data_IF_957924816917
#
_entry.id   IF_957924816917
#
_cell.length_a   1.000
_cell.length_b   1.000
_cell.length_c   1.000
_cell.angle_alpha   90.00
_cell.angle_beta   90.00
_cell.angle_gamma   90.00
#
_symmetry.space_group_name_H-M   'P 1'
#
loop_
_entity.id
_entity.type
_entity.pdbx_description
1 polymer ?
#
# COMPACT_ATOMS: atom_id res chain seq x y z
N UNK A 1 27.44 -22.35 -10.96
CA UNK A 1 27.15 -21.51 -10.10
C UNK A 1 27.55 -22.50 -8.92
N UNK A 2 28.01 -22.11 -7.73
CA UNK A 2 28.03 -22.73 -6.72
C UNK A 2 27.19 -21.96 -5.79
N UNK A 3 27.27 -23.09 -4.64
CA UNK A 3 26.24 -23.57 -3.52
C UNK A 3 27.07 -22.68 -2.37
N UNK A 4 26.82 -21.01 -1.83
CA UNK A 4 27.34 -20.62 -0.92
C UNK A 4 26.63 -20.58 0.76
N UNK A 5 27.45 -19.96 1.83
CA UNK A 5 26.38 -19.18 2.78
C UNK A 5 26.78 -17.91 2.65
N UNK A 6 25.94 -17.10 3.46
CA UNK A 6 26.14 -16.20 3.26
C UNK A 6 27.61 -15.47 4.07
N UNK A 7 27.68 -16.02 5.12
CA UNK A 7 29.01 -15.85 5.99
C UNK A 7 30.08 -16.49 5.61
N UNK A 8 30.35 -16.83 4.13
CA UNK A 8 31.14 -17.14 3.21
C UNK A 8 31.75 -15.91 2.28
N UNK A 9 30.53 -15.14 2.05
CA UNK A 9 30.86 -14.13 1.15
C UNK A 9 30.46 -12.59 1.54
N UNK A 10 29.84 -12.03 2.99
CA UNK A 10 29.49 -11.17 3.94
C UNK A 10 29.93 -11.22 5.50
N UNK A 11 29.86 -10.56 5.73
CA UNK A 11 30.31 -10.51 7.42
C UNK A 11 29.03 -9.28 7.96
N UNK A 12 29.15 -9.75 9.27
CA UNK A 12 28.65 -8.39 10.30
C UNK A 12 29.47 -7.50 10.61
N UNK A 13 29.33 -6.07 10.51
CA UNK A 13 29.87 -4.96 10.73
C UNK A 13 29.63 -4.26 12.15
N UNK A 14 30.93 -4.54 13.01
CA UNK A 14 30.62 -4.81 14.58
C UNK A 14 31.52 -3.15 14.95
N UNK A 15 31.27 -2.21 14.59
CA UNK A 15 31.75 -0.68 15.00
C UNK A 15 30.97 -0.10 15.78
N UNK A 16 31.29 0.54 16.68
CA UNK A 16 31.07 1.31 17.54
C UNK A 16 31.12 2.99 17.51
N UNK A 17 30.35 4.37 18.09
CA UNK A 17 31.16 5.54 18.51
C UNK A 17 30.92 6.05 19.96
N UNK A 18 32.05 6.39 20.35
CA UNK A 18 31.77 7.41 22.02
C UNK A 18 30.40 8.24 21.72
N UNK A 19 30.37 9.01 20.43
CA UNK A 19 29.64 10.14 20.54
C UNK A 19 28.69 10.43 19.29
N UNK A 20 27.29 9.88 19.23
CA UNK A 20 26.51 10.04 18.28
C UNK A 20 25.63 11.80 17.67
N UNK A 21 26.62 12.22 18.39
CA UNK A 21 26.28 13.93 18.47
C UNK A 21 26.22 13.94 16.96
N UNK A 22 25.56 14.78 16.57
CA UNK A 22 25.42 15.18 14.86
C UNK A 22 25.46 14.57 13.91
N UNK A 23 25.50 13.24 14.41
CA UNK A 23 25.42 12.32 13.43
C UNK A 23 23.62 11.69 12.40
N UNK A 24 23.87 11.13 11.49
CA UNK A 24 22.30 10.78 11.26
C UNK A 24 22.48 9.60 11.25
N UNK A 25 20.75 8.84 11.77
CA UNK A 25 20.51 8.35 12.67
C UNK A 25 19.42 7.30 12.27
N UNK A 26 19.62 6.14 11.82
CA UNK A 26 18.46 5.11 11.77
C UNK A 26 17.85 4.23 12.39
N UNK A 27 16.97 4.14 12.83
CA UNK A 27 15.63 3.47 13.39
C UNK A 27 15.54 2.86 12.68
N UNK A 28 14.83 0.70 13.25
CA UNK A 28 13.72 0.45 12.42
C UNK A 28 12.54 1.15 11.54
N UNK A 29 12.19 2.51 11.76
CA UNK A 29 10.82 3.18 11.26
C UNK A 29 11.35 3.70 10.03
N UNK A 30 12.74 3.78 9.75
CA UNK A 30 13.41 4.64 8.83
C UNK A 30 13.68 3.51 7.93
N UNK A 31 13.40 2.14 7.93
CA UNK A 31 13.80 0.94 6.94
C UNK A 31 12.00 0.72 6.25
N UNK A 32 11.95 0.61 4.98
CA UNK A 32 10.87 0.64 4.31
C UNK A 32 10.94 -0.92 3.67
N UNK A 33 9.99 -1.34 3.97
CA UNK A 33 10.16 -3.01 2.97
C UNK A 33 9.69 -3.02 1.34
N UNK A 34 10.80 -3.46 0.74
CA UNK A 34 11.00 -3.79 -0.48
C UNK A 34 12.03 -2.58 -1.14
N UNK A 35 12.20 -1.29 -0.36
CA UNK A 35 13.20 -0.17 -0.79
C UNK A 35 14.46 -0.96 -0.77
N UNK A 36 15.64 -0.81 -1.56
CA UNK A 36 17.08 -1.18 -1.74
C UNK A 36 17.77 -0.24 -0.83
N UNK A 37 17.08 0.71 -1.41
CA UNK A 37 17.87 2.16 -0.68
C UNK A 37 17.41 2.89 0.50
N UNK A 38 18.47 3.86 1.31
CA UNK A 38 17.24 4.56 2.59
C UNK A 38 17.04 5.34 2.03
N UNK A 39 15.57 5.79 2.35
CA UNK A 39 15.21 6.89 1.77
C UNK A 39 15.10 8.56 2.98
N UNK A 40 14.82 7.73 4.00
CA UNK A 40 14.21 8.33 5.35
C UNK A 40 15.51 8.32 6.48
N UNK A 41 15.56 8.87 7.30
CA UNK A 41 16.41 8.91 7.91
C UNK A 41 16.38 10.42 9.58
N UNK A 42 16.83 9.97 10.64
CA UNK A 42 16.59 11.12 11.53
C UNK A 42 18.31 12.25 11.41
N UNK A 43 18.31 13.81 10.85
CA UNK A 43 19.22 14.06 11.16
C UNK A 43 19.53 15.09 12.61
N UNK A 44 20.78 14.76 13.07
CA UNK A 44 21.14 15.57 14.31
C UNK A 44 20.15 15.18 15.48
N UNK A 45 19.59 14.62 15.73
CA UNK A 45 18.72 14.33 16.97
C UNK A 45 19.35 13.57 17.75
N UNK A 46 18.92 14.03 18.89
CA UNK A 46 19.75 13.65 20.48
C UNK A 46 19.43 11.99 20.34
N UNK A 47 20.21 11.20 20.39
CA UNK A 47 19.74 9.28 20.34
C UNK A 47 20.35 8.75 20.85
N UNK A 48 20.79 7.60 21.83
CA UNK A 48 21.01 6.22 22.20
C UNK A 48 22.12 5.65 21.44
N UNK A 49 21.72 5.87 20.17
CA UNK A 49 22.82 4.54 19.57
C UNK A 49 24.17 5.09 19.48
N UNK A 50 24.60 3.82 19.63
CA UNK A 50 26.47 3.84 18.91
C UNK A 50 26.74 2.67 18.39
N UNK A 51 25.95 2.07 17.58
CA UNK A 51 26.47 1.46 16.68
C UNK A 51 26.45 1.68 15.09
N UNK A 52 27.69 2.21 14.62
CA UNK A 52 28.08 3.15 13.53
C UNK A 52 28.16 1.85 12.18
N UNK A 53 27.32 2.67 11.28
CA UNK A 53 27.84 2.59 10.06
C UNK A 53 28.20 3.25 8.79
N UNK A 54 28.99 2.37 7.69
CA UNK A 54 29.10 3.07 6.69
C UNK A 54 28.49 3.13 5.19
N UNK A 55 28.68 4.17 4.64
CA UNK A 55 28.00 4.13 3.33
C UNK A 55 28.19 2.93 2.25
N UNK A 56 27.37 2.39 1.64
CA UNK A 56 27.68 1.17 1.42
C UNK A 56 26.62 0.46 1.45
N UNK A 57 27.05 0.09 3.02
CA UNK A 57 26.71 -1.33 4.12
C UNK A 57 25.23 -1.55 4.16
N UNK A 58 24.67 -2.97 3.97
CA UNK A 58 23.23 -3.00 4.17
C UNK A 58 22.90 -3.27 5.41
N UNK A 59 21.93 -2.54 6.14
CA UNK A 59 20.95 -1.99 7.37
C UNK A 59 20.17 -3.07 6.86
N UNK A 60 19.97 -4.09 8.32
CA UNK A 60 18.90 -5.41 8.20
C UNK A 60 18.33 -5.41 9.27
N UNK A 61 17.13 -5.06 9.03
CA UNK A 61 16.30 -4.62 10.77
C UNK A 61 15.88 -6.69 11.40
N UNK A 62 16.44 -6.66 11.93
CA UNK A 62 17.18 -8.13 13.32
C UNK A 62 15.66 -8.21 14.07
N UNK A 63 14.90 -7.35 14.26
CA UNK A 63 14.17 -7.85 15.12
C UNK A 63 12.57 -7.42 14.24
N UNK A 64 11.66 -8.28 14.74
CA UNK A 64 10.77 -8.80 13.99
C UNK A 64 10.76 -9.20 11.87
N UNK A 65 11.79 -10.08 12.02
CA UNK A 65 12.24 -9.50 10.39
C UNK A 65 11.07 -10.63 9.23
N UNK A 66 9.59 -10.81 10.11
CA UNK A 66 8.56 -10.17 9.56
C UNK A 66 8.18 -9.26 8.39
N UNK A 67 8.98 -8.09 9.19
CA UNK A 67 8.29 -7.18 8.48
C UNK A 67 9.24 -6.65 7.29
N UNK A 68 10.11 -7.29 7.04
CA UNK A 68 11.29 -7.49 5.36
C UNK A 68 11.70 -6.00 4.96
N UNK A 69 12.43 -5.39 6.63
CA UNK A 69 12.88 -4.18 6.42
C UNK A 69 14.52 -4.49 6.58
N UNK A 70 14.97 -3.68 5.22
CA UNK A 70 16.40 -4.05 4.98
C UNK A 70 16.64 -2.36 3.98
N UNK A 71 17.75 -1.72 4.40
CA UNK A 71 18.06 -1.14 2.88
C UNK A 71 19.42 -0.91 2.89
N UNK A 72 20.02 -0.04 2.05
CA UNK A 72 21.65 -0.03 2.08
C UNK A 72 21.79 1.76 2.26
N UNK A 73 22.83 1.96 3.14
CA UNK A 73 22.93 3.38 4.04
C UNK A 73 23.53 4.04 2.09
N UNK A 74 23.35 5.21 2.28
CA UNK A 74 23.99 6.03 1.36
C UNK A 74 24.65 6.83 2.12
N UNK A 75 24.90 7.06 3.26
CA UNK A 75 25.93 7.88 3.57
C UNK A 75 26.12 6.98 5.31
N UNK A 76 27.36 7.73 5.51
CA UNK A 76 27.82 7.16 7.10
C UNK A 76 27.31 7.45 8.26
N UNK A 77 26.93 6.97 9.48
CA UNK A 77 25.90 7.07 10.11
C UNK A 77 25.89 6.10 11.49
N UNK A 78 25.10 6.63 12.58
CA UNK A 78 24.40 5.67 13.82
C UNK A 78 23.21 4.91 13.52
N UNK A 79 23.06 3.51 13.73
CA UNK A 79 21.83 3.20 13.68
C UNK A 79 21.45 2.35 15.23
N UNK A 80 20.45 1.79 15.39
CA UNK A 80 19.31 1.14 16.23
C UNK A 80 20.38 0.20 16.81
N UNK A 81 20.12 -0.30 17.88
CA UNK A 81 20.95 -1.95 18.29
C UNK A 81 20.03 -3.00 17.63
N UNK A 82 18.94 -2.78 17.33
CA UNK A 82 18.27 -3.53 16.86
C UNK A 82 18.21 -4.05 14.87
N UNK A 83 19.09 -3.04 14.70
CA UNK A 83 19.47 -2.95 13.05
C UNK A 83 20.88 -4.01 12.93
N UNK A 84 21.12 -5.04 12.18
CA UNK A 84 22.19 -5.94 11.79
C UNK A 84 22.98 -5.31 10.68
N UNK A 85 24.45 -4.61 10.80
CA UNK A 85 25.02 -4.12 9.39
C UNK A 85 25.90 -5.10 9.01
N UNK A 86 25.44 -5.29 7.21
CA UNK A 86 26.20 -6.54 7.19
C UNK A 86 27.13 -5.73 5.75
N UNK A 87 28.24 -6.21 5.15
CA UNK A 87 29.16 -5.74 4.05
C UNK A 87 29.28 -7.29 3.63
N UNK A 88 29.27 -6.96 2.10
CA UNK A 88 30.05 -7.75 0.87
C UNK A 88 31.41 -8.02 1.13
N UNK A 89 32.04 -9.07 0.93
CA UNK A 89 33.55 -9.13 1.24
C UNK A 89 33.64 -9.26 -0.34
N UNK A 90 34.12 -8.13 -0.57
CA UNK A 90 34.46 -8.01 -2.21
C UNK A 90 35.05 -8.49 -2.80
N UNK A 91 36.33 -9.53 -2.40
CA UNK A 91 36.58 -10.47 -3.23
C UNK A 91 36.07 -12.18 -3.73
N UNK A 92 34.79 -12.09 -2.99
CA UNK A 92 33.94 -13.05 -3.29
C UNK A 92 32.68 -12.66 -3.65
N UNK A 93 32.06 -11.80 -3.73
CA UNK A 93 30.90 -11.31 -4.03
C UNK A 93 30.92 -9.92 -4.60
N UNK A 94 30.16 -9.80 -5.69
CA UNK A 94 29.81 -8.07 -6.01
C UNK A 94 29.05 -7.49 -4.63
N UNK A 95 29.83 -6.75 -3.92
CA UNK A 95 29.25 -5.52 -3.37
C UNK A 95 27.46 -4.64 -3.82
N UNK A 96 27.32 -4.60 -4.55
CA UNK A 96 25.83 -4.25 -5.09
C UNK A 96 24.82 -5.24 -5.45
N UNK A 97 25.50 -7.12 -5.50
CA UNK A 97 24.51 -7.82 -5.22
C UNK A 97 23.87 -8.34 -4.28
N UNK A 98 24.59 -7.99 -3.15
CA UNK A 98 24.12 -8.28 -1.45
C UNK A 98 22.75 -7.98 -1.03
N UNK A 99 22.59 -6.52 -1.86
CA UNK A 99 20.80 -6.25 -1.08
C UNK A 99 19.66 -6.42 -1.65
N UNK A 100 20.07 -7.36 -3.18
CA UNK A 100 18.98 -7.86 -3.58
C UNK A 100 18.87 -9.18 -3.22
N UNK A 101 20.10 -9.52 -2.56
CA UNK A 101 19.96 -11.10 -1.74
C UNK A 101 18.93 -10.96 -0.80
N UNK A 102 19.88 -9.97 -0.03
CA UNK A 102 19.05 -9.65 1.63
C UNK A 102 17.55 -8.94 1.36
N UNK A 103 16.90 -8.59 0.53
CA UNK A 103 15.63 -8.21 -0.07
C UNK A 103 14.59 -9.36 -0.88
N UNK A 104 15.51 -10.30 -0.67
CA UNK A 104 14.58 -11.32 -1.05
C UNK A 104 13.98 -12.05 -0.44
N UNK A 105 12.74 -12.61 -0.39
CA UNK A 105 12.04 -13.70 0.22
C UNK A 105 11.78 -14.55 1.06
N UNK A 106 12.88 -15.42 0.06
CA UNK A 106 13.41 -16.60 0.74
C UNK A 106 14.10 -15.98 1.84
N UNK A 107 14.71 -14.86 1.46
CA UNK A 107 16.31 -14.73 3.11
C UNK A 107 15.58 -14.31 4.19
N UNK A 108 14.70 -13.45 3.86
CA UNK A 108 13.51 -13.18 4.69
C UNK A 108 12.73 -14.10 5.90
N UNK A 109 11.99 -15.21 4.67
CA UNK A 109 11.62 -16.66 5.68
C UNK A 109 12.43 -17.04 5.91
N UNK A 110 13.86 -17.62 5.68
CA UNK A 110 14.76 -17.67 6.91
C UNK A 110 15.19 -17.31 8.02
N UNK A 111 15.16 -16.10 7.96
CA UNK A 111 15.64 -15.35 8.78
C UNK A 111 14.47 -14.96 9.95
N UNK A 112 13.09 -15.20 9.60
CA UNK A 112 12.19 -15.80 10.44
C UNK A 112 11.81 -16.74 11.00
N UNK A 113 12.26 -17.77 10.11
CA UNK A 113 12.51 -19.38 11.02
C UNK A 113 13.46 -19.49 11.52
N UNK A 114 14.39 -18.79 11.82
CA UNK A 114 15.36 -18.64 13.30
C UNK A 114 15.28 -17.30 13.97
N UNK A 115 14.08 -16.73 13.93
CA UNK A 115 13.99 -16.12 14.86
C UNK A 115 13.93 -16.04 15.95
N UNK A 116 14.08 -16.12 17.15
CA UNK A 116 14.21 -16.18 18.98
C UNK A 116 13.27 -15.50 19.85
N UNK A 117 12.41 -15.39 20.32
CA UNK A 117 11.48 -14.52 21.32
C UNK A 117 10.28 -14.74 20.98
N UNK A 118 8.99 -14.25 21.93
CA UNK A 118 7.67 -14.53 21.74
C UNK A 118 6.76 -13.27 21.36
N UNK A 119 6.91 -11.86 22.27
CA UNK A 119 6.60 -10.83 21.70
C UNK A 119 7.67 -9.86 20.33
N UNK A 120 8.60 -9.75 20.42
CA UNK A 120 9.57 -9.39 19.74
C UNK A 120 10.62 -10.41 19.18
N UNK A 121 10.35 -11.27 18.23
CA UNK A 121 11.19 -12.20 17.70
C UNK A 121 12.59 -11.40 17.27
N UNK A 122 13.66 -11.65 17.22
CA UNK A 122 15.14 -11.20 16.53
C UNK A 122 15.66 -12.10 16.30
N UNK A 123 16.57 -12.02 15.03
CA UNK A 123 17.09 -13.00 14.03
C UNK A 123 18.82 -12.68 14.72
N UNK A 124 20.03 -13.09 15.07
CA UNK A 124 21.36 -13.11 15.30
C UNK A 124 22.14 -13.54 13.81
N UNK A 125 23.08 -12.37 13.83
CA UNK A 125 23.77 -12.61 13.17
C UNK A 125 24.34 -14.35 12.49
N UNK A 126 24.70 -14.79 13.76
CA UNK A 126 25.30 -16.14 13.49
C UNK A 126 24.21 -17.62 13.25
N UNK A 127 22.67 -16.80 13.07
CA UNK A 127 22.04 -17.52 12.25
C UNK A 127 22.15 -17.02 11.07
N UNK A 128 21.55 -16.22 10.54
CA UNK A 128 21.74 -15.46 8.95
C UNK A 128 23.03 -15.70 8.85
N UNK A 129 24.45 -15.78 8.74
CA UNK A 129 25.80 -16.21 7.90
C UNK A 129 25.31 -17.40 7.84
N UNK A 130 24.32 -18.69 7.93
CA UNK A 130 24.37 -19.81 8.03
C UNK A 130 23.20 -20.00 6.68
N UNK A 131 22.66 -18.87 5.86
CA UNK A 131 21.21 -18.89 5.09
C UNK A 131 22.31 -19.16 3.73
N UNK A 132 21.83 -20.38 2.70
CA UNK A 132 22.56 -20.91 1.73
C UNK A 132 22.03 -20.39 0.57
N UNK A 133 22.45 -20.22 -0.48
CA UNK A 133 22.18 -19.47 -1.38
C UNK A 133 23.31 -20.27 -2.94
N UNK A 134 22.75 -19.66 -4.39
CA UNK A 134 23.21 -20.01 -5.70
C UNK A 134 23.98 -18.76 -5.80
N UNK A 135 25.48 -18.85 -6.26
CA UNK A 135 26.20 -17.70 -6.43
C UNK A 135 26.89 -18.23 -7.20
N UNK A 136 26.66 -17.22 -8.88
CA UNK A 136 27.68 -17.19 -9.75
C UNK A 136 29.25 -16.55 -9.47
N UNK A 137 29.88 -16.71 -10.64
CA UNK A 137 30.95 -16.03 -10.58
C UNK A 137 31.03 -14.75 -10.83
N UNK A 138 32.08 -13.96 -10.38
CA UNK A 138 31.89 -12.69 -10.22
C UNK A 138 31.89 -12.00 -11.61
N UNK A 139 32.23 -12.59 -12.77
CA UNK A 139 31.83 -11.88 -13.93
C UNK A 139 30.27 -12.05 -14.49
N UNK A 140 29.58 -13.19 -13.73
CA UNK A 140 28.20 -13.19 -13.65
C UNK A 140 27.83 -11.94 -12.84
N UNK A 141 28.21 -11.89 -12.13
CA UNK A 141 27.71 -11.08 -11.00
C UNK A 141 27.45 -9.98 -11.47
N UNK A 142 28.43 -9.53 -11.95
CA UNK A 142 28.70 -8.17 -12.96
C UNK A 142 27.06 -7.78 -13.55
N UNK A 143 26.92 -8.59 -14.65
CA UNK A 143 26.03 -8.95 -15.71
C UNK A 143 24.53 -9.01 -15.15
N UNK A 144 24.60 -9.91 -13.62
CA UNK A 144 23.30 -9.61 -13.18
C UNK A 144 22.62 -8.47 -12.13
N UNK A 145 23.95 -7.61 -11.73
CA UNK A 145 23.63 -6.51 -10.92
C UNK A 145 23.18 -5.36 -11.60
N UNK A 146 24.16 -5.50 -12.92
CA UNK A 146 23.46 -4.52 -14.07
C UNK A 146 22.22 -4.25 -14.64
N UNK A 147 22.00 -5.98 -14.84
CA UNK A 147 20.31 -6.33 -14.88
C UNK A 147 19.17 -5.97 -13.75
N UNK A 148 19.80 -6.18 -13.16
CA UNK A 148 19.21 -6.10 -11.22
C UNK A 148 18.40 -4.72 -10.85
N UNK A 149 19.49 -4.07 -11.05
CA UNK A 149 19.52 -2.50 -11.20
C UNK A 149 18.78 -1.64 -12.22
N UNK A 150 18.77 -2.03 -13.29
CA UNK A 150 17.85 -1.70 -14.44
C UNK A 150 16.53 -1.89 -14.24
N UNK A 151 16.02 -3.45 -13.22
CA UNK A 151 14.76 -3.47 -13.51
C UNK A 151 14.49 -2.86 -12.06
N UNK A 152 15.22 -2.79 -11.15
CA UNK A 152 14.70 -1.72 -9.87
C UNK A 152 14.40 -0.50 -10.39
N UNK A 153 15.53 0.02 -10.92
CA UNK A 153 15.15 1.88 -11.47
C UNK A 153 13.76 2.25 -12.14
N UNK A 154 13.33 0.35 -13.08
CA UNK A 154 12.01 0.95 -13.90
C UNK A 154 11.08 0.58 -13.24
N UNK A 155 11.14 -0.10 -11.88
CA UNK A 155 9.81 -0.56 -10.93
C UNK A 155 9.94 0.73 -10.49
N UNK A 156 11.60 1.48 -9.47
CA UNK A 156 10.86 2.93 -9.33
C UNK A 156 9.91 4.03 -10.41
N UNK A 157 10.81 4.12 -11.00
CA UNK A 157 9.94 4.91 -12.02
C UNK A 157 8.49 4.51 -12.03
N UNK A 158 7.97 3.32 -12.31
CA UNK A 158 7.09 2.86 -12.47
C UNK A 158 5.80 3.44 -11.65
N UNK A 159 6.28 3.26 -10.03
CA UNK A 159 6.07 3.94 -8.57
C UNK A 159 6.21 5.13 -8.60
N UNK A 160 6.60 5.99 -9.00
CA UNK A 160 6.69 7.60 -8.73
C UNK A 160 5.93 7.89 -10.15
N UNK A 161 5.67 7.35 -11.04
CA UNK A 161 4.69 7.60 -12.43
C UNK A 161 3.15 7.33 -11.78
N UNK A 162 2.99 5.82 -10.95
CA UNK A 162 1.58 5.74 -10.25
C UNK A 162 1.14 7.15 -9.09
N UNK A 163 2.50 7.51 -8.33
CA UNK A 163 2.00 8.97 -7.36
C UNK A 163 1.76 10.30 -8.30
N UNK A 164 2.44 10.15 -9.25
CA UNK A 164 2.18 11.34 -9.81
C UNK A 164 1.23 11.93 -10.91
N UNK A 165 0.56 10.43 -11.43
CA UNK A 165 -0.94 10.26 -11.68
C UNK A 165 -1.95 10.50 -10.29
N UNK A 166 -1.57 10.32 -9.57
CA UNK A 166 -2.79 10.42 -8.26
C UNK A 166 -2.82 11.58 -8.17
N UNK A 167 -1.78 12.19 -7.82
CA UNK A 167 -1.55 13.67 -7.87
C UNK A 167 -2.05 14.47 -8.84
N UNK A 168 -1.88 14.20 -10.41
CA UNK A 168 -2.60 15.18 -11.23
C UNK A 168 -3.85 15.04 -11.37
N UNK A 169 -4.55 13.88 -11.12
CA UNK A 169 -6.09 14.00 -10.42
C UNK A 169 -6.45 14.69 -9.38
N UNK A 170 -5.72 14.79 -8.19
CA UNK A 170 -5.79 15.75 -7.56
C UNK A 170 -6.39 17.26 -7.88
N UNK A 171 -4.82 17.52 -8.43
CA UNK A 171 -5.07 18.85 -9.60
C UNK A 171 -5.97 19.43 -10.03
N UNK A 172 -5.86 18.40 -11.31
CA UNK A 172 -7.43 18.62 -12.40
C UNK A 172 -8.40 18.96 -11.32
N UNK A 173 -8.89 18.45 -10.49
CA UNK A 173 -10.02 18.32 -9.74
C UNK A 173 -10.09 19.39 -9.06
N UNK A 174 -8.96 20.01 -8.58
CA UNK A 174 -9.24 21.70 -8.05
C UNK A 174 -9.29 22.83 -8.95
N UNK A 175 -8.49 22.09 -10.42
CA UNK A 175 -8.30 23.29 -11.09
C UNK A 175 -9.77 23.03 -11.92
N UNK A 176 -10.24 22.40 -12.21
CA UNK A 176 -11.51 22.40 -12.39
C UNK A 176 -13.15 23.14 -11.91
N UNK A 177 -12.78 22.37 -10.60
CA UNK A 177 -13.95 22.69 -9.28
C UNK A 177 -13.62 23.91 -8.37
N UNK A 178 -12.16 24.38 -8.41
CA UNK A 178 -12.05 24.66 -7.10
C UNK A 178 -11.95 23.73 -5.44
N UNK A 179 -11.70 24.31 -4.65
CA UNK A 179 -11.80 23.51 -3.74
C UNK A 179 -12.86 23.39 -2.97
N UNK A 180 -13.55 22.52 -2.62
CA UNK A 180 -15.17 22.14 -2.65
C UNK A 180 -15.65 22.80 -1.23
N UNK A 181 -14.81 22.49 -0.04
CA UNK A 181 -15.51 23.26 0.76
C UNK A 181 -15.16 24.73 1.42
N UNK A 182 -14.50 25.37 1.03
CA UNK A 182 -14.53 26.69 0.25
C UNK A 182 -15.17 27.65 -0.59
N UNK A 183 -15.65 26.20 -1.63
CA UNK A 183 -16.86 26.75 -3.02
C UNK A 183 -15.78 27.97 -3.45
N UNK A 184 -14.94 28.36 -4.00
CA UNK A 184 -14.39 29.44 -4.11
C UNK A 184 -14.88 29.74 -6.17
N UNK A 185 -15.30 28.96 -6.81
CA UNK A 185 -15.98 29.13 -7.46
C UNK A 185 -17.52 29.02 -7.92
N UNK A 186 -18.32 28.85 -6.62
CA UNK A 186 -19.70 29.52 -6.41
C UNK A 186 -20.32 28.52 -6.86
N UNK A 187 -19.92 27.26 -7.12
CA UNK A 187 -20.89 26.03 -7.63
C UNK A 187 -22.15 26.30 -6.53
N UNK A 188 -23.52 25.41 -7.25
CA UNK A 188 -24.76 24.92 -6.38
C UNK A 188 -24.64 24.20 -5.15
N UNK A 189 -25.00 24.52 -4.47
CA UNK A 189 -24.53 23.43 -3.01
C UNK A 189 -25.90 23.01 -2.93
N UNK A 190 -26.29 21.28 -2.64
CA UNK A 190 -26.79 20.82 -2.74
C UNK A 190 -26.30 19.18 -1.40
N UNK A 191 -27.63 18.97 -0.50
CA UNK A 191 -26.96 18.04 0.01
C UNK A 191 -27.24 16.69 -0.61
N UNK A 192 -26.28 15.84 -0.01
CA UNK A 192 -26.45 14.31 -0.51
C UNK A 192 -27.12 13.85 -0.56
N UNK A 193 -27.98 13.77 0.64
CA UNK A 193 -29.33 13.19 0.58
C UNK A 193 -30.35 13.57 -0.29
N UNK A 194 -30.31 15.04 -1.43
CA UNK A 194 -31.31 15.32 -2.49
C UNK A 194 -30.38 14.75 -3.72
N UNK A 195 -29.67 14.58 -3.33
CA UNK A 195 -28.54 14.09 -4.74
C UNK A 195 -29.11 12.85 -4.96
N UNK A 196 -29.16 11.80 -4.22
CA UNK A 196 -29.30 10.36 -4.15
C UNK A 196 -30.54 9.71 -4.33
N UNK A 197 -30.75 8.94 -4.74
CA UNK A 197 -32.48 8.21 -4.67
C UNK A 197 -32.44 7.51 -3.98
N UNK A 198 -30.92 6.59 -3.66
CA UNK A 198 -31.15 5.74 -2.67
C UNK A 198 -29.82 5.96 -2.02
N UNK A 199 -29.88 6.54 -0.19
CA UNK A 199 -29.03 6.04 0.40
C UNK A 199 -29.17 4.78 1.34
N UNK A 200 -28.44 3.87 1.48
CA UNK A 200 -28.52 2.79 2.54
C UNK A 200 -27.57 1.87 2.86
N UNK A 201 -27.31 1.73 3.68
CA UNK A 201 -26.41 0.16 4.14
C UNK A 201 -26.96 -1.15 4.04
N UNK A 202 -26.14 -1.60 3.95
CA UNK A 202 -26.65 -2.86 3.53
C UNK A 202 -26.88 -4.18 4.91
N UNK A 203 -27.42 -5.33 4.04
CA UNK A 203 -28.15 -6.04 5.55
C UNK A 203 -26.96 -7.17 5.94
N UNK A 204 -27.07 -7.81 6.78
CA UNK A 204 -26.19 -8.78 7.35
C UNK A 204 -26.80 -9.81 6.09
N UNK A 205 -25.87 -10.50 5.26
CA UNK A 205 -26.12 -11.71 5.29
C UNK A 205 -26.34 -13.12 5.49
N UNK A 206 -26.81 -14.23 5.13
CA UNK A 206 -26.62 -15.48 5.17
C UNK A 206 -25.38 -16.32 4.89
N UNK A 207 -23.91 -16.25 5.12
CA UNK A 207 -22.91 -16.59 4.69
C UNK A 207 -23.05 -17.81 4.30
N UNK A 208 -22.69 -18.74 3.09
CA UNK A 208 -22.07 -19.78 2.15
C UNK A 208 -20.96 -19.98 2.03
N UNK A 209 -20.17 -21.09 1.71
CA UNK A 209 -19.00 -20.83 0.87
C UNK A 209 -18.97 -20.52 -0.55
N UNK A 210 -20.45 -21.26 -0.97
CA UNK A 210 -20.00 -20.39 -2.61
C UNK A 210 -21.92 -20.46 -3.17
N UNK A 211 -22.20 -19.44 -3.79
CA UNK A 211 -23.51 -19.24 -4.33
C UNK A 211 -23.35 -18.25 -5.81
N UNK A 212 -24.67 -18.05 -6.52
CA UNK A 212 -24.66 -17.06 -7.15
C UNK A 212 -24.49 -15.92 -6.71
N UNK A 213 -24.92 -15.55 -5.29
CA UNK A 213 -24.51 -13.93 -4.85
C UNK A 213 -23.63 -13.82 -4.01
N UNK A 214 -22.86 -12.72 -4.51
CA UNK A 214 -21.36 -12.42 -4.02
C UNK A 214 -21.83 -11.16 -3.42
N UNK A 215 -20.96 -11.12 -1.80
CA UNK A 215 -21.33 -10.01 -0.96
C UNK A 215 -19.81 -9.42 -0.87
N UNK A 216 -20.37 -8.03 -1.37
CA UNK A 216 -18.88 -7.26 -0.93
C UNK A 216 -19.08 -6.51 0.13
N UNK A 217 -18.18 -6.63 1.16
CA UNK A 217 -18.00 -5.88 2.55
C UNK A 217 -16.69 -5.20 2.78
N UNK A 218 -16.65 -4.70 3.71
CA UNK A 218 -15.52 -3.25 3.77
C UNK A 218 -14.18 -3.47 3.69
N UNK A 219 -13.90 -5.18 3.49
CA UNK A 219 -12.17 -5.88 2.97
C UNK A 219 -12.31 -5.42 1.57
N UNK A 220 -13.62 -5.14 0.90
CA UNK A 220 -13.37 -5.34 -0.69
C UNK A 220 -13.10 -3.61 -0.96
N UNK A 221 -13.20 -3.17 -0.03
CA UNK A 221 -13.49 -1.21 -0.76
C UNK A 221 -12.28 -0.87 0.30
N UNK A 222 -11.19 -0.57 -1.14
CA UNK A 222 -10.37 0.54 -0.94
C UNK A 222 -10.30 1.83 -1.45
N UNK A 223 -9.14 2.47 -1.03
CA UNK A 223 -9.19 3.77 -2.39
C UNK A 223 -8.92 3.95 -3.35
N UNK A 224 -8.27 3.04 -4.18
CA UNK A 224 -8.00 2.48 -5.38
C UNK A 224 -8.73 1.69 -6.59
N UNK A 225 -9.30 0.68 -5.34
CA UNK A 225 -10.29 -0.21 -6.40
C UNK A 225 -11.02 -1.24 -5.31
N UNK A 226 -12.35 -1.33 -6.04
CA UNK A 226 -12.88 -2.82 -5.63
C UNK A 226 -12.47 -3.59 -5.61
N UNK A 227 -11.86 -4.68 -4.39
CA UNK A 227 -11.36 -6.28 -4.47
C UNK A 227 -12.37 -6.88 -4.67
N UNK A 228 -12.00 -7.98 -5.37
CA UNK A 228 -13.19 -8.41 -5.39
C UNK A 228 -12.63 -10.24 -4.99
N UNK A 229 -11.31 -10.24 -4.72
CA UNK A 229 -10.85 -11.27 -3.65
C UNK A 229 -11.31 -11.36 -2.88
N UNK A 230 -11.86 -10.84 -1.87
CA UNK A 230 -12.44 -10.70 -0.69
C UNK A 230 -13.53 -10.82 -0.81
N UNK A 231 -14.42 -10.87 -1.41
CA UNK A 231 -16.07 -11.22 -1.46
C UNK A 231 -16.08 -12.33 -0.75
N UNK A 232 -17.30 -12.39 -0.12
CA UNK A 232 -18.33 -13.38 0.39
C UNK A 232 -19.24 -14.11 -0.19
N UNK A 233 -19.92 -14.98 0.01
CA UNK A 233 -21.58 -15.38 -0.46
C UNK A 233 -22.63 -15.45 0.42
N UNK A 234 -23.60 -15.03 -0.19
CA UNK A 234 -25.10 -14.95 0.45
C UNK A 234 -25.37 -16.27 -0.07
N UNK A 235 -26.40 -16.87 0.71
CA UNK A 235 -27.48 -17.65 0.43
C UNK A 235 -28.82 -16.89 0.08
N UNK A 236 -28.92 -17.25 -1.06
CA UNK A 236 -30.43 -16.58 -2.06
C UNK A 236 -31.58 -16.94 -1.41
N UNK A 237 -31.42 -18.41 -0.50
CA UNK A 237 -32.67 -19.09 -0.11
C UNK A 237 -32.61 -18.96 1.60
N UNK A 238 -32.08 -18.38 2.11
CA UNK A 238 -32.05 -17.91 3.38
C UNK A 238 -33.48 -16.83 3.34
N UNK A 239 -33.78 -16.75 2.66
CA UNK A 239 -34.87 -15.58 3.08
C UNK A 239 -34.77 -14.49 3.33
N UNK A 240 -34.02 -13.92 3.81
CA UNK A 240 -32.73 -12.39 4.15
C UNK A 240 -32.82 -11.75 3.01
N UNK A 241 -33.49 -10.55 3.20
CA UNK A 241 -32.97 -9.66 2.17
C UNK A 241 -32.25 -8.74 2.54
N UNK A 242 -31.41 -8.82 1.33
CA UNK A 242 -30.12 -8.19 0.82
C UNK A 242 -30.00 -7.09 0.04
N UNK A 243 -28.94 -5.90 0.00
CA UNK A 243 -28.98 -4.75 -0.74
C UNK A 243 -27.84 -4.77 -1.96
N UNK A 244 -28.90 -5.28 -2.62
CA UNK A 244 -28.29 -5.28 -4.41
C UNK A 244 -27.32 -3.86 -5.04
N UNK A 245 -26.05 -4.21 -5.62
CA UNK A 245 -25.77 -3.07 -5.75
C UNK A 245 -25.51 -3.34 -7.57
N UNK A 246 -24.93 -2.05 -8.24
CA UNK A 246 -25.03 -1.76 -10.23
C UNK A 246 -24.07 -1.09 -10.33
N UNK A 247 -23.39 -1.13 -11.50
CA UNK A 247 -22.91 -0.03 -12.08
C UNK A 247 -23.03 1.58 -11.79
N UNK A 248 -21.96 1.52 -11.37
CA UNK A 248 -22.16 3.11 -10.69
C UNK A 248 -22.52 3.73 -9.66
N UNK A 249 -23.10 2.75 -9.05
CA UNK A 249 -22.86 2.44 -7.29
C UNK A 249 -22.19 2.90 -6.53
N UNK A 250 -22.15 4.21 -5.40
CA UNK A 250 -20.91 4.22 -4.57
C UNK A 250 -20.80 3.72 -3.27
N UNK A 251 -19.56 3.20 -3.44
CA UNK A 251 -19.82 1.84 -1.79
C UNK A 251 -18.74 2.57 -1.19
N UNK A 252 -19.09 2.95 0.46
CA UNK A 252 -18.49 3.41 1.37
C UNK A 252 -18.77 3.08 2.94
N UNK A 253 -17.62 2.09 3.22
CA UNK A 253 -16.96 1.57 4.54
C UNK A 253 -18.12 2.48 5.30
N UNK A 254 -19.02 1.95 6.18
CA UNK A 254 -19.17 2.58 7.06
C UNK A 254 -19.04 2.50 8.57
N UNK A 255 -18.09 1.66 9.03
CA UNK A 255 -17.39 0.91 9.90
C UNK A 255 -15.90 0.76 10.04
N UNK A 256 -15.53 0.49 11.23
CA UNK A 256 -13.97 0.05 11.15
C UNK A 256 -13.32 1.16 11.29
N UNK A 257 -11.94 0.76 12.34
CA UNK A 257 -11.51 1.55 12.66
C UNK A 257 -9.84 1.50 11.94
N UNK A 258 -9.51 2.83 11.03
CA UNK A 258 -8.92 2.95 9.46
C UNK A 258 -9.52 2.17 8.53
N UNK A 259 -10.80 1.38 8.30
CA UNK A 259 -11.16 1.54 7.06
C UNK A 259 -12.34 2.40 6.57
N UNK A 260 -12.91 2.95 7.63
CA UNK A 260 -14.19 4.25 7.98
C UNK A 260 -14.14 5.30 6.24
N UNK A 261 -14.79 5.68 6.28
CA UNK A 261 -14.88 6.50 5.08
C UNK A 261 -14.18 6.02 3.34
N UNK A 262 -13.10 5.01 3.85
CA UNK A 262 -13.06 4.40 2.41
C UNK A 262 -14.31 4.18 0.90
N UNK A 263 -14.18 5.08 -0.07
CA UNK A 263 -15.30 4.68 -0.69
C UNK A 263 -15.28 4.39 -2.24
N UNK A 264 -15.02 3.53 -3.01
CA UNK A 264 -15.19 3.36 -4.61
C UNK A 264 -16.45 3.14 -5.03
N UNK A 265 -16.75 3.37 -6.41
CA UNK A 265 -17.40 3.05 -7.88
C UNK A 265 -17.55 1.89 -8.12
N UNK A 266 -18.58 1.02 -7.97
CA UNK A 266 -18.91 -0.28 -8.27
C UNK A 266 -18.53 -0.43 -9.85
N UNK A 267 -18.14 -1.40 -10.44
CA UNK A 267 -17.41 -1.50 -11.69
C UNK A 267 -18.39 -2.01 -12.48
N UNK A 268 -18.69 -2.08 -13.64
CA UNK A 268 -19.71 -2.72 -14.79
C UNK A 268 -18.82 -3.94 -14.88
N UNK A 269 -19.91 -4.97 -14.35
CA UNK A 269 -19.13 -6.46 -14.40
C UNK A 269 -20.39 -6.89 -15.18
N UNK A 270 -19.71 -7.71 -15.96
CA UNK A 270 -20.38 -8.87 -16.68
C UNK A 270 -20.55 -10.46 -16.47
N UNK A 271 -20.01 -10.50 -15.83
CA UNK A 271 -19.44 -12.03 -14.61
C UNK A 271 -20.34 -13.18 -14.44
N UNK A 272 -22.28 -12.35 -14.64
CA UNK A 272 -23.24 -13.61 -14.48
C UNK A 272 -23.52 -13.60 -12.87
N UNK A 273 -22.55 -12.96 -11.87
CA UNK A 273 -23.13 -13.20 -10.34
C UNK A 273 -23.98 -11.89 -9.88
N UNK A 274 -24.75 -11.91 -9.41
CA UNK A 274 -25.45 -10.55 -8.68
C UNK A 274 -24.73 -10.62 -7.04
N UNK A 275 -24.29 -8.77 -6.86
CA UNK A 275 -23.65 -8.48 -5.74
C UNK A 275 -24.37 -8.01 -5.39
N UNK A 276 -24.39 -7.94 -3.73
CA UNK A 276 -25.30 -7.77 -2.87
C UNK A 276 -23.76 -6.66 -1.66
N UNK A 277 -24.45 -5.79 -0.40
CA UNK A 277 -23.19 -5.41 0.46
C UNK A 277 -23.91 -5.93 1.66
N UNK A 278 -22.88 -6.00 2.30
CA UNK A 278 -23.02 -6.49 3.62
C UNK A 278 -23.70 -5.70 5.11
N UNK A 279 -23.31 -5.48 5.57
CA UNK A 279 -24.03 -4.21 7.11
C UNK A 279 -23.04 -3.46 7.22
N UNK A 280 -21.96 -3.59 7.00
CA UNK A 280 -20.68 -2.44 7.06
C UNK A 280 -20.66 -1.55 6.17
N UNK A 281 -21.18 -1.53 4.84
CA UNK A 281 -20.72 -1.05 3.90
C UNK A 281 -22.54 0.06 3.64
N UNK A 282 -22.42 1.43 3.57
CA UNK A 282 -23.18 2.48 2.75
C UNK A 282 -23.08 2.13 0.85
N UNK A 283 -24.42 2.25 0.35
CA UNK A 283 -24.29 2.44 -0.81
C UNK A 283 -25.14 3.66 -1.51
N UNK A 284 -24.51 4.29 -2.15
CA UNK A 284 -25.36 6.00 -2.51
C UNK A 284 -25.37 5.41 -4.30
N UNK A 285 -26.81 5.38 -4.42
CA UNK A 285 -27.05 5.28 -6.00
C UNK A 285 -28.37 6.01 -6.51
N UNK A 286 -28.68 6.53 -8.04
CA UNK A 286 -29.27 6.97 -8.62
C UNK A 286 -29.31 8.45 -8.62
N UNK A 287 -28.04 9.44 -9.09
CA UNK A 287 -28.15 10.55 -9.14
C UNK A 287 -28.42 10.75 -10.81
N UNK A 288 -28.78 11.51 -10.99
CA UNK A 288 -28.53 12.24 -12.57
C UNK A 288 -27.89 13.43 -12.66
N UNK A 289 -27.80 14.02 -11.54
CA UNK A 289 -27.12 15.79 -11.41
C UNK A 289 -25.73 15.60 -10.86
N UNK A 290 -24.92 13.83 -9.76
CA UNK A 290 -23.90 13.51 -9.62
C UNK A 290 -23.03 12.57 -10.19
N UNK A 291 -22.18 12.70 -11.15
CA UNK A 291 -21.13 11.60 -11.73
C UNK A 291 -20.49 10.64 -10.93
N UNK A 292 -20.94 9.37 -10.27
CA UNK A 292 -20.08 8.74 -9.02
C UNK A 292 -18.42 8.60 -9.28
N UNK A 293 -17.86 8.65 -10.23
CA UNK A 293 -16.33 9.54 -10.40
C UNK A 293 -16.24 11.13 -9.60
N UNK A 294 -17.02 11.70 -10.13
CA UNK A 294 -16.84 12.90 -9.56
C UNK A 294 -16.95 13.14 -8.11
N UNK A 295 -17.97 11.93 -7.62
CA UNK A 295 -18.16 12.14 -6.17
C UNK A 295 -17.13 11.56 -5.39
N UNK A 296 -16.59 10.10 -5.94
CA UNK A 296 -15.55 9.44 -5.62
C UNK A 296 -14.81 10.09 -5.44
N UNK A 297 -14.47 11.13 -6.09
CA UNK A 297 -13.36 11.91 -5.77
C UNK A 297 -13.16 13.76 -5.49
N UNK A 298 -14.27 13.83 -5.11
CA UNK A 298 -14.90 14.83 -3.62
C UNK A 298 -14.15 13.85 -2.29
N UNK A 299 -15.06 12.77 -2.34
CA UNK A 299 -14.77 11.92 -1.31
C UNK A 299 -13.66 11.74 -0.58
N UNK A 300 -12.60 11.71 -1.45
CA UNK A 300 -10.83 11.26 -1.75
C UNK A 300 -10.32 12.26 -1.10
N UNK A 301 -10.60 13.29 -0.29
CA UNK A 301 -10.19 14.51 -0.40
C UNK A 301 -10.16 14.34 0.62
N UNK A 302 -8.61 14.92 1.44
CA UNK A 302 -8.62 14.72 3.19
C UNK A 302 -9.07 15.57 3.85
N UNK A 303 -9.46 16.72 3.16
CA UNK A 303 -9.97 18.10 3.87
C UNK A 303 -11.53 17.53 3.95
N UNK A 304 -12.53 16.88 2.64
CA UNK A 304 -13.80 16.17 2.97
C UNK A 304 -13.70 15.18 3.92
N UNK A 305 -12.77 14.36 3.88
CA UNK A 305 -12.30 12.57 5.00
C UNK A 305 -12.30 13.16 6.18
N UNK A 306 -11.86 14.35 6.84
CA UNK A 306 -11.48 15.28 8.40
C UNK A 306 -12.72 15.73 8.54
N UNK A 307 -13.97 16.33 7.49
CA UNK A 307 -14.91 16.69 8.11
C UNK A 307 -15.78 15.97 8.37
N UNK A 308 -16.20 14.31 7.21
CA UNK A 308 -16.92 13.19 7.06
C UNK A 308 -16.86 12.75 8.47
N UNK A 309 -15.35 12.42 9.16
CA UNK A 309 -14.75 11.97 10.36
C UNK A 309 -15.55 12.42 11.68
N UNK A 310 -15.44 13.80 11.75
CA UNK A 310 -15.57 15.03 12.33
C UNK A 310 -17.52 15.20 12.44
N UNK A 311 -17.77 15.14 11.48
CA UNK A 311 -19.55 15.47 11.53
C UNK A 311 -20.20 14.53 11.62
N UNK A 312 -20.23 13.38 10.49
CA UNK A 312 -21.00 12.17 10.23
C UNK A 312 -20.49 10.46 11.22
N UNK A 313 -19.72 10.74 11.56
CA UNK A 313 -19.42 9.55 12.89
C UNK A 313 -20.17 9.45 14.05
N UNK A 314 -20.29 8.66 14.55
CA UNK A 314 -20.80 8.34 15.88
C UNK A 314 -19.88 7.40 16.59
N UNK A 315 -19.93 7.29 17.84
CA UNK A 315 -19.27 5.57 18.48
C UNK A 315 -18.27 6.52 18.94
N UNK A 316 -17.51 5.57 19.93
CA UNK A 316 -16.12 5.96 20.55
C UNK A 316 -15.01 4.94 20.10
N UNK A 317 -13.92 4.98 19.97
CA UNK A 317 -12.26 4.63 20.31
C UNK A 317 -12.23 3.50 19.37
N UNK A 318 -13.45 2.05 19.36
CA UNK A 318 -13.47 0.84 18.79
C UNK A 318 -14.56 0.42 17.93
N UNK A 319 -16.00 1.45 18.21
CA UNK A 319 -17.34 0.83 17.30
C UNK A 319 -17.60 2.04 16.97
N UNK A 320 -16.90 2.74 15.82
CA UNK A 320 -17.53 3.97 15.23
C UNK A 320 -17.96 3.18 14.08
N UNK A 321 -19.36 4.08 13.51
CA UNK A 321 -19.98 4.35 12.58
C UNK A 321 -20.32 5.26 12.09
N UNK A 322 -20.40 5.06 10.75
CA UNK A 322 -20.91 6.31 9.76
C UNK A 322 -22.55 6.41 10.16
N UNK A 323 -22.75 8.10 10.34
CA UNK A 323 -24.49 7.70 10.35
C UNK A 323 -25.02 8.12 9.07
N UNK A 324 -25.64 7.41 8.40
CA UNK A 324 -26.37 8.03 6.81
C UNK A 324 -27.08 9.54 7.08
N UNK A 325 -27.64 9.44 8.23
CA UNK A 325 -28.75 11.22 8.57
C UNK A 325 -27.13 12.29 7.98
N UNK A 326 -26.82 12.01 9.05
CA UNK A 326 -25.55 12.97 9.07
C UNK A 326 -24.95 13.41 7.85
N UNK A 327 -24.72 11.70 7.04
CA UNK A 327 -23.74 12.02 5.43
C UNK A 327 -25.02 12.72 4.61
N UNK A 328 -26.21 12.22 4.80
CA UNK A 328 -26.84 13.30 3.76
C UNK A 328 -27.29 14.62 3.92
N UNK A 329 -27.30 14.87 5.03
CA UNK A 329 -26.92 16.45 5.57
C UNK A 329 -25.58 17.11 4.93
N UNK A 330 -24.93 16.84 4.38
CA UNK A 330 -23.52 16.88 3.70
C UNK A 330 -23.41 17.92 2.59
N UNK A 331 -23.25 18.97 2.26
CA UNK A 331 -23.32 19.98 1.43
C UNK A 331 -22.37 19.38 0.41
N UNK A 332 -22.99 19.43 -0.92
CA UNK A 332 -21.88 19.00 -2.12
C UNK A 332 -21.80 20.34 -3.00
N UNK A 333 -20.81 20.35 -3.79
CA UNK A 333 -20.89 21.07 -4.81
C UNK A 333 -21.09 20.35 -5.81
N UNK A 334 -21.97 21.19 -6.67
CA UNK A 334 -22.54 20.28 -7.72
C UNK A 334 -22.79 21.14 -9.20
N UNK A 335 -21.23 20.97 -10.19
CA UNK A 335 -21.26 21.71 -10.79
C UNK A 335 -21.78 21.02 -11.95
N UNK A 336 -21.72 21.87 -13.02
CA UNK A 336 -22.66 21.50 -14.41
C UNK A 336 -22.21 20.22 -14.96
N UNK A 337 -23.34 18.88 -15.34
CA UNK A 337 -23.17 17.67 -15.49
C UNK A 337 -21.63 17.02 -16.18
N UNK A 338 -21.79 18.12 -17.32
CA UNK A 338 -20.52 18.02 -18.57
C UNK A 338 -19.41 18.10 -18.03
N UNK A 339 -18.99 19.11 -16.99
CA UNK A 339 -18.15 19.43 -16.78
C UNK A 339 -17.49 18.64 -15.90
N UNK A 340 -18.65 17.97 -15.15
CA UNK A 340 -18.27 16.01 -14.33
C UNK A 340 -17.72 15.37 -15.24
N UNK A 341 -18.89 14.55 -16.49
CA UNK A 341 -18.57 13.73 -17.24
C UNK A 341 -17.11 14.18 -17.61
N UNK A 342 -16.51 15.34 -17.78
CA UNK A 342 -15.27 15.67 -18.43
C UNK A 342 -14.31 15.40 -17.68
N UNK A 343 -14.39 15.15 -16.17
CA UNK A 343 -13.25 15.03 -15.42
C UNK A 343 -13.45 13.39 -15.17
N UNK A 344 -14.68 13.21 -15.06
CA UNK A 344 -14.80 11.59 -15.10
C UNK A 344 -14.11 10.38 -16.33
N UNK A 345 -14.37 11.34 -17.18
CA UNK A 345 -13.45 10.43 -18.10
C UNK A 345 -11.93 10.85 -18.45
N UNK A 346 -11.29 11.90 -17.87
CA UNK A 346 -9.70 11.76 -17.40
C UNK A 346 -9.21 10.95 -15.94
N UNK A 347 -9.91 10.58 -14.88
CA UNK A 347 -10.22 10.02 -13.44
C UNK A 347 -10.25 8.32 -14.38
N UNK A 348 -11.07 8.32 -14.87
CA UNK A 348 -11.16 6.61 -16.09
C UNK A 348 -9.73 6.48 -16.57
N UNK A 349 -9.62 7.16 -17.10
CA UNK A 349 -7.99 7.32 -18.07
C UNK A 349 -7.17 7.05 -17.30
N UNK A 350 -6.77 7.99 -16.22
CA UNK A 350 -5.98 7.65 -15.09
C UNK A 350 -5.73 6.42 -14.61
N UNK A 351 -7.05 5.83 -14.17
CA UNK A 351 -6.70 4.73 -13.08
C UNK A 351 -6.76 3.34 -14.13
N UNK A 352 -7.00 3.14 -15.46
CA UNK A 352 -6.33 2.24 -16.13
C UNK A 352 -5.06 2.51 -16.73
N UNK A 353 -4.40 3.59 -16.78
CA UNK A 353 -3.24 3.73 -16.87
C UNK A 353 -2.29 2.85 -15.43
N UNK A 354 -2.72 3.50 -14.15
CA UNK A 354 -2.13 3.16 -13.31
C UNK A 354 -2.35 1.10 -12.99
N UNK A 355 -3.18 0.95 -13.37
CA UNK A 355 -3.79 -0.22 -13.57
C UNK A 355 -2.50 -0.82 -14.35
N UNK A 356 -2.09 -1.06 -15.33
CA UNK A 356 -1.42 -1.30 -16.19
C UNK A 356 0.13 -1.03 -15.94
N UNK A 357 0.24 0.57 -15.52
CA UNK A 357 1.27 0.35 -14.46
C UNK A 357 1.72 -0.50 -12.95
N UNK A 358 0.97 -0.68 -12.85
CA UNK A 358 0.67 -1.82 -10.88
C UNK A 358 1.30 -3.12 -12.12
N UNK A 359 0.46 -3.55 -12.77
CA UNK A 359 0.45 -5.01 -13.69
C UNK A 359 2.00 -5.38 -13.85
N UNK A 360 2.72 -3.94 -14.93
CA UNK A 360 4.15 -3.99 -14.75
C UNK A 360 5.16 -3.97 -14.04
N UNK A 361 4.84 -3.01 -12.87
CA UNK A 361 5.67 -3.30 -11.18
C UNK A 361 5.53 -4.41 -10.79
N UNK A 362 4.26 -5.06 -10.58
CA UNK A 362 4.41 -6.97 -10.84
C UNK A 362 5.39 -8.05 -11.21
N UNK A 363 5.20 -7.71 -12.44
CA UNK A 363 6.02 -8.44 -13.62
C UNK A 363 7.47 -8.06 -13.34
N UNK A 364 8.24 -7.30 -13.11
CA UNK A 364 9.85 -6.68 -12.38
C UNK A 364 9.43 -7.49 -11.36
N UNK A 365 8.47 -7.20 -10.27
CA UNK A 365 9.20 -8.06 -9.39
C UNK A 365 8.97 -9.59 -9.27
N UNK A 366 8.65 -9.92 -9.80
CA UNK A 366 8.23 -11.60 -10.38
C UNK A 366 9.86 -12.20 -11.31
N UNK A 367 10.52 -10.69 -12.10
CA UNK A 367 11.70 -11.03 -12.79
C UNK A 367 12.68 -10.62 -11.51
N UNK A 368 13.12 -10.40 -10.97
CA UNK A 368 13.96 -9.16 -10.20
C UNK A 368 14.04 -10.79 -9.21
N UNK A 369 12.68 -11.80 -8.07
CA UNK A 369 13.17 -12.69 -8.12
C UNK A 369 13.05 -14.06 -8.88
N UNK A 370 12.89 -14.14 -9.85
CA UNK A 370 13.77 -15.07 -10.94
C UNK A 370 15.18 -14.99 -11.20
N UNK A 371 15.22 -13.78 -11.36
CA UNK A 371 17.03 -13.20 -11.75
C UNK A 371 17.83 -14.11 -10.08
N UNK A 372 17.24 -13.94 -9.30
CA UNK A 372 18.17 -13.63 -8.05
C UNK A 372 18.00 -15.45 -7.64
N UNK A 373 16.47 -15.75 -8.10
CA UNK A 373 16.74 -17.65 -7.66
C UNK A 373 17.51 -18.29 -8.09
N UNK A 374 17.58 -17.77 -9.82
CA UNK A 374 17.92 -18.58 -10.75
C UNK A 374 17.16 -19.94 -10.88
N UNK A 375 15.64 -20.09 -11.08
CA UNK A 375 15.20 -21.33 -11.13
C UNK A 375 15.92 -21.86 -12.62
N UNK A 376 16.28 -23.21 -11.84
CA UNK A 376 16.39 -24.20 -13.42
C UNK A 376 15.42 -24.54 -14.46
N UNK A 377 15.08 -24.05 -15.56
CA UNK A 377 14.31 -24.55 -16.41
C UNK A 377 15.24 -25.58 -16.94
#
# INVERSE_FOLDING_TARGET
MSKVKLGEVAREYKATVKSSVGMPTVGLEHLIPGEILLEYWDEGKDNTFTKSFKKGQMLFGRRRAYLKKAAVAPFDGVCSGDITVIEAIPEKMNTELLPFIIQNDLFFDYAVGKSAGSLSPRVKWESLKENEFDLPDLNQQNDLVDLLKAAYRTKKAYQNLITATDNLVKSQFIEMFGAPLSNEKRWPLKRIGDLFGLISRGKQPSYVDHSSVRVVNQACIYWDRVNFENVKYHDPQSGKKTLPVKKDCILINSTGTGTLGRCNVFPDLTDGYVYVVDSHVTVLSGSSDVNAYFFKCFLHREDVQKKIYAECVNGSTNQIELSKEKLSDVLLIVPPVELQEQFAAFVRQSDKSKFELKQAVEKIDNLIKSLILQDEN
#
